data_IF_223700510446
#
_entry.id   IF_223700510446
#
_cell.length_a   1.000
_cell.length_b   1.000
_cell.length_c   1.000
_cell.angle_alpha   90.00
_cell.angle_beta   90.00
_cell.angle_gamma   90.00
#
_symmetry.space_group_name_H-M   'P 1'
#
loop_
_entity.id
_entity.type
_entity.pdbx_description
1 polymer ?
#
# COMPACT_ATOMS: atom_id res chain seq x y z
N UNK A 1 2.20 15.67 14.42
CA UNK A 1 0.94 15.94 14.11
C UNK A 1 0.10 16.43 12.72
N UNK A 2 -0.62 15.12 12.57
CA UNK A 2 -1.29 14.99 10.91
C UNK A 2 -2.07 16.17 10.66
N UNK A 3 -2.69 16.75 11.40
CA UNK A 3 -3.64 17.86 11.40
C UNK A 3 -2.62 18.83 10.97
N UNK A 4 -1.48 19.58 11.17
CA UNK A 4 -0.76 20.29 10.65
C UNK A 4 -0.04 20.23 9.42
N UNK A 5 0.03 18.81 9.17
CA UNK A 5 0.04 18.27 8.05
C UNK A 5 -0.64 18.45 6.54
N UNK A 6 -1.87 18.19 6.89
CA UNK A 6 -3.15 18.30 6.30
C UNK A 6 -3.03 20.28 5.63
N UNK A 7 -2.86 20.68 6.55
CA UNK A 7 -2.85 22.10 6.32
C UNK A 7 -2.39 22.63 5.63
N UNK A 8 -1.11 22.09 5.90
CA UNK A 8 0.57 23.14 5.40
C UNK A 8 -0.09 22.72 3.66
N UNK A 9 0.21 23.80 3.26
CA UNK A 9 0.21 23.98 1.57
C UNK A 9 -1.65 23.87 0.71
N UNK A 10 -2.40 23.35 2.10
CA UNK A 10 -3.83 22.98 1.16
C UNK A 10 -4.58 24.24 1.95
N UNK A 11 -5.75 24.49 1.07
CA UNK A 11 -6.90 25.22 1.39
C UNK A 11 -7.94 24.26 2.43
N UNK A 12 -8.58 24.43 3.60
CA UNK A 12 -9.71 23.74 4.29
C UNK A 12 -10.25 23.04 3.69
N UNK A 13 -10.96 23.32 2.31
CA UNK A 13 -11.67 22.01 1.84
C UNK A 13 -10.54 21.59 0.42
N UNK A 14 -9.51 21.42 1.00
CA UNK A 14 -8.78 20.51 0.23
C UNK A 14 -7.76 19.22 1.21
N UNK A 15 -8.58 19.56 2.47
CA UNK A 15 -7.72 18.70 3.59
C UNK A 15 -7.83 17.19 3.15
N UNK A 16 -7.31 16.45 3.49
CA UNK A 16 -7.09 14.75 3.21
C UNK A 16 -8.12 14.23 4.18
N UNK A 17 -9.33 13.97 4.11
CA UNK A 17 -10.00 12.88 5.54
C UNK A 17 -10.61 11.70 4.43
N UNK A 18 -10.40 11.19 3.57
CA UNK A 18 -10.65 9.93 2.99
C UNK A 18 -10.26 8.87 2.86
N UNK A 19 -10.78 7.38 2.30
CA UNK A 19 -10.21 6.61 2.76
C UNK A 19 -9.55 6.10 1.15
N UNK A 20 -8.65 5.34 1.14
CA UNK A 20 -8.45 5.18 -0.20
C UNK A 20 -7.95 3.74 -0.17
N UNK A 21 -8.07 2.93 -1.49
CA UNK A 21 -7.59 1.62 -1.63
C UNK A 21 -6.86 1.93 -3.15
N UNK A 22 -5.62 1.01 -2.66
CA UNK A 22 -5.07 0.93 -3.88
C UNK A 22 -4.61 -0.40 -4.53
N UNK A 23 -5.01 -1.06 -5.68
CA UNK A 23 -5.40 -2.28 -5.99
C UNK A 23 -3.58 -2.90 -6.57
N UNK A 24 -2.91 -3.87 -5.83
CA UNK A 24 -1.59 -3.99 -6.43
C UNK A 24 -1.38 -5.25 -6.68
N UNK A 25 -1.72 -6.08 -7.98
CA UNK A 25 -1.32 -7.09 -8.86
C UNK A 25 -0.26 -7.54 -8.67
N UNK A 26 0.63 -6.56 -8.89
CA UNK A 26 2.46 -6.96 -9.37
C UNK A 26 3.37 -6.82 -8.56
N UNK A 27 3.68 -7.84 -8.89
CA UNK A 27 5.75 -7.50 -8.10
C UNK A 27 6.64 -7.27 -8.75
N UNK A 28 7.72 -7.76 -8.74
CA UNK A 28 8.92 -8.39 -9.40
C UNK A 28 8.46 -8.55 -11.25
N UNK A 29 7.28 -9.27 -11.88
CA UNK A 29 6.58 -9.49 -12.46
C UNK A 29 6.67 -8.38 -13.25
N UNK A 30 6.34 -7.13 -12.59
CA UNK A 30 6.25 -6.22 -13.70
C UNK A 30 6.31 -4.93 -12.40
N UNK A 31 7.36 -4.67 -12.17
CA UNK A 31 8.06 -3.69 -11.25
C UNK A 31 7.39 -2.45 -11.57
N UNK A 32 7.44 -1.70 -12.48
CA UNK A 32 7.38 -0.57 -12.73
C UNK A 32 5.80 -0.69 -12.18
N UNK A 33 4.90 -1.08 -12.85
CA UNK A 33 3.13 -1.09 -12.05
C UNK A 33 3.70 -1.03 -10.64
N UNK A 34 3.77 -1.76 -9.94
CA UNK A 34 4.34 -2.37 -8.68
C UNK A 34 4.63 -0.82 -7.82
N UNK A 35 5.91 -0.57 -8.99
CA UNK A 35 6.21 0.80 -7.74
C UNK A 35 5.51 1.97 -8.39
N UNK A 36 4.70 2.17 -9.24
CA UNK A 36 4.03 3.30 -9.80
C UNK A 36 2.54 3.16 -8.54
N UNK A 37 2.19 1.87 -8.27
CA UNK A 37 1.29 1.51 -7.41
C UNK A 37 1.48 2.15 -6.22
N UNK A 38 2.80 2.18 -5.75
CA UNK A 38 3.09 2.31 -4.31
C UNK A 38 3.38 3.90 -3.87
N UNK A 39 3.85 4.54 -5.13
CA UNK A 39 3.73 6.02 -5.61
C UNK A 39 2.59 6.73 -5.04
N UNK A 40 1.37 6.14 -6.02
CA UNK A 40 0.07 6.48 -5.78
C UNK A 40 -0.30 6.47 -4.03
N UNK A 41 -0.19 5.53 -3.93
CA UNK A 41 -0.47 4.92 -2.19
C UNK A 41 0.38 5.64 -1.48
N UNK A 42 0.89 6.37 -1.49
CA UNK A 42 2.34 6.77 -0.78
C UNK A 42 2.27 8.12 -0.83
N UNK A 43 1.56 8.81 -2.02
CA UNK A 43 1.16 10.20 -1.77
C UNK A 43 -0.40 10.00 -0.83
N UNK A 44 -1.15 9.51 -1.05
CA UNK A 44 -2.53 8.80 -0.43
C UNK A 44 -1.95 8.93 1.08
N UNK A 45 -1.20 8.23 1.56
CA UNK A 45 -0.75 8.80 3.11
C UNK A 45 -0.31 9.25 3.59
N UNK A 46 0.30 10.22 2.79
CA UNK A 46 1.31 11.42 3.00
C UNK A 46 0.45 12.33 3.21
N UNK A 47 -0.59 12.57 2.55
CA UNK A 47 -1.95 13.80 2.37
C UNK A 47 -2.89 13.24 3.69
N UNK A 48 -2.35 12.44 4.49
CA UNK A 48 -3.21 11.87 5.69
C UNK A 48 -4.47 11.46 4.91
N UNK A 49 -4.61 10.76 3.96
CA UNK A 49 -5.54 9.78 4.02
C UNK A 49 -5.31 8.21 4.70
N UNK A 50 -6.70 8.15 4.91
CA UNK A 50 -6.31 6.53 5.73
C UNK A 50 -6.52 5.36 4.28
N UNK A 51 -5.36 4.57 4.14
CA UNK A 51 -4.87 4.27 3.16
C UNK A 51 -4.27 2.99 3.17
N UNK A 52 -5.15 1.85 2.55
CA UNK A 52 -4.75 0.44 2.75
C UNK A 52 -4.24 0.07 1.10
N UNK A 53 -3.31 -1.08 0.74
CA UNK A 53 -3.18 -1.25 -0.39
C UNK A 53 -3.21 -2.85 -0.25
N UNK A 54 -4.37 -3.31 -1.47
CA UNK A 54 -4.72 -4.54 -1.57
C UNK A 54 -3.60 -5.71 -2.48
N UNK A 55 -3.29 -6.15 -2.18
CA UNK A 55 -1.86 -7.10 -2.72
C UNK A 55 -2.24 -8.30 -2.85
N UNK A 56 -2.37 -8.60 -4.48
CA UNK A 56 -2.96 -9.88 -4.62
C UNK A 56 -1.70 -10.42 -5.94
N UNK A 57 -2.28 -11.66 -6.57
CA UNK A 57 -1.15 -11.76 -7.12
C UNK A 57 -0.07 -12.23 -7.31
N UNK A 58 1.03 -11.82 -7.39
CA UNK A 58 2.87 -12.11 -7.13
C UNK A 58 3.19 -10.18 -6.13
N UNK A 59 2.00 -9.66 -6.10
CA UNK A 59 2.96 -8.38 -5.17
C UNK A 59 2.52 -9.07 -4.00
N UNK A 60 1.72 -9.88 -3.44
CA UNK A 60 1.93 -10.45 -1.93
C UNK A 60 3.41 -11.25 -1.66
N UNK A 61 4.30 -11.17 -2.39
CA UNK A 61 5.82 -11.41 -2.17
C UNK A 61 6.36 -9.98 -1.51
N UNK A 62 5.73 -8.70 -1.88
CA UNK A 62 6.39 -7.41 -1.43
C UNK A 62 6.17 -7.27 -0.13
N UNK A 63 5.05 -8.21 0.62
CA UNK A 63 4.86 -7.80 1.90
C UNK A 63 5.59 -8.71 2.92
N UNK A 64 6.70 -9.83 2.16
CA UNK A 64 7.49 -10.51 3.24
C UNK A 64 8.61 -9.64 3.51
N UNK A 65 9.40 -9.87 4.90
CA UNK A 65 10.23 -9.10 5.24
C UNK A 65 11.38 -9.36 4.31
N UNK A 66 12.26 -8.28 3.63
CA UNK A 66 13.08 -8.41 2.50
C UNK A 66 12.69 -7.98 1.28
N UNK A 67 11.27 -8.62 1.17
CA UNK A 67 10.85 -8.60 -0.03
C UNK A 67 10.73 -7.66 -1.24
N UNK A 68 11.21 -6.62 -0.56
CA UNK A 68 11.34 -5.48 -1.54
C UNK A 68 12.69 -5.12 -1.81
N UNK A 69 13.51 -5.74 -0.89
CA UNK A 69 14.79 -5.20 -1.05
C UNK A 69 15.47 -5.46 -2.32
N UNK A 70 16.05 -4.62 -2.91
CA UNK A 70 16.81 -4.46 -4.19
C UNK A 70 16.29 -4.21 -5.17
N UNK A 71 14.86 -3.96 -5.14
CA UNK A 71 13.76 -3.73 -5.83
C UNK A 71 13.51 -2.36 -6.32
N UNK A 72 14.11 -2.20 -7.70
CA UNK A 72 14.70 -0.27 -8.38
C UNK A 72 15.03 -0.86 -9.91
N UNK A 73 13.73 0.13 -10.08
CA UNK A 73 13.85 0.45 -11.89
C UNK A 73 14.59 1.77 -11.69
N UNK A 74 15.81 1.31 -13.18
CA UNK A 74 16.07 2.49 -13.57
C UNK A 74 15.48 4.12 -13.67
N UNK A 75 16.09 4.84 -12.90
CA UNK A 75 15.22 6.57 -12.92
C UNK A 75 13.97 5.98 -11.76
N UNK A 76 13.76 5.37 -10.86
CA UNK A 76 12.25 5.32 -10.29
C UNK A 76 12.94 5.40 -8.62
N UNK A 77 12.63 5.49 -7.81
CA UNK A 77 12.83 5.07 -6.42
C UNK A 77 12.76 4.20 -5.72
N UNK A 78 13.45 3.22 -5.02
CA UNK A 78 13.22 1.94 -4.62
C UNK A 78 12.55 1.64 -3.90
N UNK A 79 11.97 0.40 -4.27
CA UNK A 79 10.73 -0.06 -3.39
C UNK A 79 10.50 0.30 -2.59
N UNK A 80 11.60 -0.50 -1.36
CA UNK A 80 11.70 -0.30 -0.24
C UNK A 80 11.78 0.70 0.71
N UNK A 81 12.38 1.86 -0.12
CA UNK A 81 12.05 3.36 0.44
C UNK A 81 10.88 3.90 0.44
N UNK A 82 10.12 3.78 -0.61
CA UNK A 82 8.67 4.09 -0.71
C UNK A 82 7.72 3.50 0.03
N UNK A 83 7.91 1.96 0.39
CA UNK A 83 7.13 1.43 1.16
C UNK A 83 7.25 2.15 2.72
N UNK A 84 8.93 2.15 3.14
CA UNK A 84 9.06 2.66 4.35
C UNK A 84 8.18 4.13 4.64
N UNK A 85 8.35 4.84 3.74
CA UNK A 85 7.72 6.47 3.81
C UNK A 85 6.22 6.08 3.84
N UNK A 86 5.96 4.92 3.17
CA UNK A 86 4.36 4.92 3.12
C UNK A 86 4.12 4.06 4.39
N UNK A 87 4.63 3.13 5.00
CA UNK A 87 4.16 2.93 6.70
C UNK A 87 4.42 3.81 7.51
N UNK A 88 5.36 4.56 7.46
CA UNK A 88 5.30 5.79 8.40
C UNK A 88 4.21 6.98 8.79
N UNK A 89 3.54 7.03 7.29
CA UNK A 89 2.49 8.07 7.38
C UNK A 89 0.94 7.05 7.56
N UNK A 90 1.19 5.74 8.02
CA UNK A 90 -0.11 4.95 8.47
C UNK A 90 -0.43 3.97 7.48
N UNK A 91 -0.17 4.16 5.59
CA UNK A 91 -0.01 3.34 5.17
C UNK A 91 0.06 1.47 5.46
N UNK A 92 -1.44 0.92 5.27
CA UNK A 92 -1.01 -0.64 5.75
C UNK A 92 -1.36 -1.40 4.24
N UNK A 93 -0.91 -2.80 4.33
CA UNK A 93 -0.31 -3.47 3.32
C UNK A 93 -1.64 -5.05 3.50
N UNK A 94 -2.29 -4.83 2.70
CA UNK A 94 -3.31 -6.33 3.16
C UNK A 94 -3.46 -7.44 1.88
N UNK A 95 -3.07 -8.70 2.58
CA UNK A 95 -2.33 -9.51 1.65
C UNK A 95 -3.55 -10.69 1.44
N UNK A 96 -4.19 -10.53 0.05
CA UNK A 96 -4.77 -11.80 -0.26
C UNK A 96 -4.48 -13.09 0.35
N UNK A 97 -4.96 -13.79 1.44
CA UNK A 97 -4.78 -15.07 2.03
C UNK A 97 -4.36 -16.50 0.60
N UNK A 98 -5.43 -16.43 -0.40
CA UNK A 98 -5.40 -17.29 -1.43
C UNK A 98 -3.90 -17.14 -2.06
N UNK A 99 -3.97 -15.76 -2.76
CA UNK A 99 -2.14 -15.41 -3.25
C UNK A 99 -1.71 -15.97 -2.31
N UNK A 100 -1.44 -15.67 -1.20
CA UNK A 100 -0.16 -16.22 0.23
C UNK A 100 -0.11 -17.72 -0.10
N UNK A 101 -1.45 -18.39 -0.10
CA UNK A 101 -1.43 -19.11 0.40
C UNK A 101 -0.92 -20.51 -0.56
N UNK A 102 -0.94 -19.78 -1.70
CA UNK A 102 -0.76 -20.78 -3.18
C UNK A 102 0.82 -20.43 -3.34
N UNK A 103 1.93 -19.61 -2.74
CA UNK A 103 3.12 -19.00 -2.70
C UNK A 103 3.62 -19.12 -1.54
N UNK A 104 3.21 -20.06 -0.67
CA UNK A 104 3.42 -20.74 0.84
C UNK A 104 4.28 -19.19 1.63
N UNK A 105 3.44 -18.75 1.82
CA UNK A 105 3.38 -17.52 2.35
C UNK A 105 2.70 -17.55 3.48
N UNK A 106 2.95 -17.11 4.72
CA UNK A 106 2.53 -17.38 6.51
C UNK A 106 2.60 -15.55 7.38
N UNK A 107 1.41 -15.41 7.77
CA UNK A 107 1.57 -14.37 8.66
C UNK A 107 2.76 -13.54 9.05
N UNK A 108 3.74 -14.84 9.73
CA UNK A 108 5.00 -14.77 10.23
C UNK A 108 5.96 -14.22 9.00
N UNK A 109 5.64 -14.48 7.91
CA UNK A 109 6.61 -14.05 6.91
C UNK A 109 6.64 -12.70 6.68
N UNK A 110 5.24 -12.03 7.25
CA UNK A 110 4.77 -10.78 6.66
C UNK A 110 5.67 -9.55 7.41
N UNK A 111 6.04 -8.47 6.57
CA UNK A 111 6.80 -7.66 7.35
C UNK A 111 5.80 -6.26 8.16
N UNK A 112 6.41 -5.31 8.95
CA UNK A 112 5.86 -4.47 9.69
C UNK A 112 5.02 -3.72 8.73
N UNK A 113 3.27 -3.60 9.65
CA UNK A 113 2.42 -2.94 8.38
C UNK A 113 1.57 -3.82 7.49
N UNK A 114 2.15 -5.35 7.65
CA UNK A 114 1.68 -5.82 6.50
C UNK A 114 0.70 -6.72 7.48
N UNK A 115 -0.82 -7.65 6.68
CA UNK A 115 -1.43 -7.98 7.71
C UNK A 115 -1.86 -9.25 6.25
N UNK A 116 -2.76 -10.24 6.94
CA UNK A 116 -3.08 -10.96 5.93
C UNK A 116 -4.91 -10.88 5.46
N UNK A 117 -5.29 -10.06 4.73
CA UNK A 117 -6.70 -9.30 5.24
C UNK A 117 -7.37 -10.01 3.31
N UNK A 118 -8.57 -9.99 3.19
CA UNK A 118 -8.79 -10.78 1.90
C UNK A 118 -10.12 -10.17 1.58
N UNK A 119 -10.57 -10.41 0.66
CA UNK A 119 -12.14 -9.90 -0.24
C UNK A 119 -12.72 -9.07 0.66
N UNK A 120 -13.03 -9.94 1.41
CA UNK A 120 -14.41 -8.84 2.65
C UNK A 120 -13.88 -7.75 3.10
N UNK A 121 -12.32 -7.95 3.53
CA UNK A 121 -12.79 -6.78 4.42
C UNK A 121 -11.89 -5.36 3.33
N UNK A 122 -11.85 -5.92 1.94
CA UNK A 122 -11.33 -5.16 0.84
C UNK A 122 -13.24 -4.07 0.59
N UNK A 123 -13.75 -5.08 0.87
CA UNK A 123 -15.31 -4.47 0.32
C UNK A 123 -15.73 -3.89 1.52
N UNK A 124 -15.57 -4.33 2.73
CA UNK A 124 -16.18 -3.17 3.80
C UNK A 124 -15.46 -2.17 3.74
N UNK A 125 -13.69 -2.18 3.51
CA UNK A 125 -12.80 -0.45 3.27
C UNK A 125 -13.97 0.23 2.50
N UNK A 126 -14.33 -0.19 1.26
CA UNK A 126 -15.26 0.59 -0.05
C UNK A 126 -15.70 0.79 0.95
N UNK A 127 -17.03 -0.05 1.19
CA UNK A 127 -18.24 0.23 1.68
C UNK A 127 -18.40 1.33 2.48
N UNK A 128 -17.23 1.63 3.55
CA UNK A 128 -17.00 2.44 4.16
C UNK A 128 -17.00 3.80 3.58
N UNK A 129 -16.84 3.40 2.81
CA UNK A 129 -16.32 5.15 1.29
C UNK A 129 -15.16 5.24 0.99
N UNK A 130 -14.18 3.85 1.25
CA UNK A 130 -13.04 4.33 0.34
C UNK A 130 -13.13 4.65 -1.35
N UNK A 131 -12.18 5.20 -1.57
CA UNK A 131 -12.05 5.48 -3.09
C UNK A 131 -10.89 4.17 -3.68
N UNK A 132 -11.78 4.00 -4.69
CA UNK A 132 -10.38 2.76 -5.34
C UNK A 132 -8.97 3.68 -6.12
N UNK A 133 -8.24 3.41 -6.29
CA UNK A 133 -7.21 3.94 -6.77
C UNK A 133 -6.43 2.72 -7.55
N UNK A 134 -6.35 3.19 -9.07
CA UNK A 134 -5.93 1.86 -9.48
C UNK A 134 -6.80 0.55 -9.66
#
# INVERSE_FOLDING_TARGET
>A
MRLTKKINGLRGDQTMSGKFLVNCPHGSDDLEKATVAMIVAGAAAAMDGETAMFLTCESVRLATKGGMDGLQLEGYPALADLQQAYHENGGQLWVCPVCAAARGITADDLTAGAEIAGAARTIGFVNDGAKVLM
#
